data_IF_197129128981
#
_entry.id   IF_197129128981
#
_cell.length_a   1.000
_cell.length_b   1.000
_cell.length_c   1.000
_cell.angle_alpha   90.00
_cell.angle_beta   90.00
_cell.angle_gamma   90.00
#
_symmetry.space_group_name_H-M   'P 1'
#
loop_
_entity.id
_entity.type
_entity.pdbx_description
1 polymer ?
#
# COMPACT_ATOMS: atom_id res chain seq x y z
N UNK A 1 -6.15 11.56 -0.81
CA UNK A 1 -6.00 13.00 0.10
C UNK A 1 -4.71 13.52 0.94
N UNK A 2 -4.38 14.34 1.61
CA UNK A 2 -3.31 14.74 2.08
C UNK A 2 -3.03 13.79 3.04
N UNK A 3 -2.20 12.52 3.55
CA UNK A 3 -2.76 11.81 4.20
C UNK A 3 -2.34 12.23 6.14
N UNK A 4 -2.83 11.92 7.13
CA UNK A 4 -2.90 12.65 8.48
C UNK A 4 -1.57 12.02 8.94
N UNK A 5 -0.99 12.99 9.75
CA UNK A 5 0.68 12.53 10.19
C UNK A 5 0.24 11.61 11.31
N UNK A 6 -0.76 11.44 12.18
CA UNK A 6 -1.08 10.51 13.11
C UNK A 6 -1.01 9.34 12.41
N UNK A 7 -1.60 8.94 11.50
CA UNK A 7 -2.10 7.95 10.60
C UNK A 7 -0.90 7.51 10.11
N UNK A 8 -0.59 8.00 9.52
CA UNK A 8 0.95 8.10 8.67
C UNK A 8 2.23 7.29 9.66
N UNK A 9 2.28 8.24 11.00
CA UNK A 9 3.20 7.63 11.62
C UNK A 9 2.73 6.49 12.36
N UNK A 10 1.36 5.88 12.99
CA UNK A 10 1.17 5.10 13.50
C UNK A 10 0.97 3.98 12.65
N UNK A 11 1.21 3.84 11.13
CA UNK A 11 1.24 2.77 10.15
C UNK A 11 2.85 2.55 10.26
N UNK A 12 3.68 3.24 10.50
CA UNK A 12 5.04 3.06 10.06
C UNK A 12 5.79 2.57 11.50
N UNK A 13 5.39 2.81 12.46
CA UNK A 13 5.44 2.36 13.93
C UNK A 13 5.19 0.94 13.90
N UNK A 14 4.71 0.24 13.28
CA UNK A 14 3.38 -0.99 13.68
C UNK A 14 4.45 -1.96 12.78
N UNK A 15 5.08 -3.08 13.18
CA UNK A 15 5.99 -3.77 12.88
C UNK A 15 5.31 -5.06 11.61
N UNK A 16 3.81 -5.08 11.56
CA UNK A 16 3.18 -5.76 10.89
C UNK A 16 3.19 -5.19 9.40
N UNK A 17 2.68 -3.58 9.61
CA UNK A 17 2.65 -2.68 8.58
C UNK A 17 4.30 -2.64 7.93
N UNK A 18 5.39 -2.76 8.23
CA UNK A 18 6.70 -2.61 7.87
C UNK A 18 6.77 -3.85 7.16
N UNK A 19 6.23 -4.63 7.74
CA UNK A 19 6.84 -6.15 6.95
C UNK A 19 6.06 -6.43 5.99
N UNK A 20 4.72 -5.83 5.10
CA UNK A 20 4.31 -5.94 4.35
C UNK A 20 4.36 -5.12 3.40
N UNK A 21 4.81 -3.89 3.68
CA UNK A 21 5.52 -2.96 2.57
C UNK A 21 7.15 -3.23 2.06
N UNK A 22 7.49 -4.13 3.11
CA UNK A 22 8.79 -4.73 2.75
C UNK A 22 8.89 -5.93 1.87
N UNK A 23 7.43 -6.84 1.66
CA UNK A 23 6.89 -7.88 0.64
C UNK A 23 6.09 -7.59 -0.55
N UNK A 24 5.85 -5.97 -0.25
CA UNK A 24 5.12 -5.38 -1.70
C UNK A 24 5.89 -5.15 -2.70
N UNK A 25 6.67 -6.31 -3.34
CA UNK A 25 7.60 -5.91 -4.36
C UNK A 25 6.60 -5.60 -5.95
N UNK A 26 5.85 -6.57 -5.51
CA UNK A 26 4.81 -6.90 -6.89
C UNK A 26 3.59 -6.55 -6.13
N UNK A 27 2.45 -6.33 -7.35
CA UNK A 27 0.92 -6.30 -6.71
C UNK A 27 0.34 -7.33 -6.22
N UNK A 28 -0.11 -7.65 -5.03
CA UNK A 28 -0.19 -8.66 -4.49
C UNK A 28 -1.70 -8.98 -3.87
N UNK A 29 -2.25 -10.22 -3.52
CA UNK A 29 -3.27 -10.16 -2.41
C UNK A 29 -3.87 -10.43 -1.21
N UNK A 30 -4.49 -9.92 -0.60
CA UNK A 30 -4.01 -10.18 1.14
C UNK A 30 -3.98 -11.49 1.43
N UNK A 31 -4.20 -12.59 0.63
CA UNK A 31 -4.13 -13.94 0.69
C UNK A 31 -2.54 -14.21 1.11
N UNK A 32 -1.84 -13.68 -0.92
CA UNK A 32 -0.69 -13.56 -0.99
C UNK A 32 0.26 -13.44 0.27
N UNK A 33 -0.04 -11.90 0.71
CA UNK A 33 0.78 -11.63 1.34
C UNK A 33 0.72 -12.23 2.89
N UNK A 34 -0.80 -12.73 3.27
CA UNK A 34 -0.75 -13.88 4.29
C UNK A 34 0.53 -14.96 3.96
N UNK A 35 0.53 -15.52 2.60
CA UNK A 35 1.26 -16.74 2.77
C UNK A 35 2.80 -16.40 2.66
N UNK A 36 2.99 -15.02 2.36
CA UNK A 36 4.67 -15.06 1.95
C UNK A 36 4.64 -14.23 4.00
N UNK A 37 3.90 -13.72 4.11
CA UNK A 37 4.24 -13.51 5.85
C UNK A 37 3.65 -14.25 6.91
N UNK A 38 4.16 -14.01 8.09
CA UNK A 38 3.74 -14.72 8.97
C UNK A 38 2.09 -13.93 9.84
N UNK A 39 2.23 -13.15 9.27
CA UNK A 39 0.79 -12.58 9.34
C UNK A 39 -0.78 -13.07 9.05
N UNK A 40 -1.55 -13.02 10.47
CA UNK A 40 -2.99 -13.56 10.12
C UNK A 40 -3.60 -13.19 9.44
N UNK A 41 -4.40 -13.55 8.72
CA UNK A 41 -5.57 -13.03 7.70
C UNK A 41 -6.29 -11.70 8.52
N UNK A 42 -6.69 -12.04 9.74
CA UNK A 42 -7.51 -11.10 10.17
C UNK A 42 -6.79 -9.80 10.80
N UNK A 43 -5.18 -9.74 10.88
CA UNK A 43 -4.36 -8.81 11.58
C UNK A 43 -4.35 -8.69 9.63
N UNK A 44 -3.95 -9.07 8.84
CA UNK A 44 -3.58 -8.68 7.20
C UNK A 44 -4.65 -7.32 6.74
N UNK A 45 -5.91 -7.69 6.62
CA UNK A 45 -6.75 -6.95 6.38
C UNK A 45 -6.80 -5.37 7.13
N UNK A 46 -6.35 -5.17 8.24
CA UNK A 46 -7.14 -4.17 8.94
C UNK A 46 -5.77 -3.78 8.94
N UNK A 47 -4.12 -4.07 8.91
CA UNK A 47 -2.89 -3.60 8.44
C UNK A 47 -3.02 -2.87 6.82
N UNK A 48 -3.80 -3.58 6.17
CA UNK A 48 -3.86 -3.16 4.82
C UNK A 48 -4.83 -1.76 4.84
N UNK A 49 -5.97 -1.76 5.90
CA UNK A 49 -7.10 -1.04 5.72
C UNK A 49 -5.97 0.49 6.22
N UNK A 50 -4.91 0.28 7.31
CA UNK A 50 -4.13 1.34 8.19
C UNK A 50 -3.18 1.88 7.53
N UNK A 51 -2.39 1.28 6.40
CA UNK A 51 -1.60 1.24 5.18
C UNK A 51 -2.20 1.85 3.83
N UNK A 52 -3.61 1.86 3.81
CA UNK A 52 -4.51 2.24 2.71
C UNK A 52 -4.42 3.75 3.44
N UNK A 53 -4.76 4.36 4.77
CA UNK A 53 -5.35 4.94 5.28
C UNK A 53 -4.35 6.19 5.48
N UNK A 54 -2.99 5.64 6.02
CA UNK A 54 -1.88 6.28 5.44
C UNK A 54 -1.64 6.74 3.83
N UNK A 55 -1.77 6.26 3.10
CA UNK A 55 -1.55 6.44 1.52
C UNK A 55 -0.16 5.91 1.37
N UNK A 56 0.08 5.21 1.63
CA UNK A 56 1.51 4.09 1.82
C UNK A 56 1.50 3.00 1.21
N UNK A 57 -0.39 2.47 0.36
CA UNK A 57 -0.19 1.58 -0.43
C UNK A 57 -1.83 2.00 -1.29
N UNK A 58 -1.90 1.61 -2.01
CA UNK A 58 -2.99 1.73 -3.75
C UNK A 58 -3.83 -0.02 -3.48
N UNK A 59 -5.48 0.40 -3.19
CA UNK A 59 -6.25 -0.85 -3.54
C UNK A 59 -6.57 -1.25 -5.02
N UNK A 60 -6.43 -2.18 -5.51
CA UNK A 60 -6.71 -2.63 -6.71
C UNK A 60 -8.06 -3.48 -7.48
N UNK A 61 -8.17 -4.27 -7.72
CA UNK A 61 -9.16 -4.84 -8.13
C UNK A 61 -8.82 -6.36 -9.51
N UNK A 62 -8.19 -7.16 -9.13
CA UNK A 62 -8.51 -8.17 -10.41
C UNK A 62 -9.30 -8.95 -10.26
N UNK A 63 -9.91 -8.87 -11.84
CA UNK A 63 -10.88 -9.37 -12.44
C UNK A 63 -10.71 -10.74 -12.75
N UNK A 64 -10.69 -11.72 -12.48
CA UNK A 64 -10.34 -13.07 -13.11
C UNK A 64 -11.51 -13.68 -13.72
N UNK A 65 -11.50 -14.46 -14.64
CA UNK A 65 -12.59 -15.10 -15.56
C UNK A 65 -13.63 -15.92 -14.84
N UNK A 66 -13.01 -16.81 -13.64
CA UNK A 66 -13.99 -17.22 -12.74
C UNK A 66 -15.18 -16.40 -12.06
N UNK A 67 -15.22 -15.24 -12.44
CA UNK A 67 -15.82 -14.11 -11.65
C UNK A 67 -15.76 -13.88 -10.08
N UNK A 68 -14.37 -14.30 -9.96
CA UNK A 68 -14.22 -13.70 -8.47
C UNK A 68 -13.52 -12.45 -8.40
N UNK A 69 -13.41 -11.75 -8.16
CA UNK A 69 -12.71 -10.37 -7.80
C UNK A 69 -11.88 -10.56 -6.58
N UNK A 70 -10.92 -10.38 -6.91
CA UNK A 70 -9.58 -10.13 -5.24
C UNK A 70 -8.91 -8.84 -5.60
N UNK A 71 -9.04 -8.04 -4.34
CA UNK A 71 -8.26 -6.48 -4.36
C UNK A 71 -6.86 -7.06 -4.21
N UNK A 72 -5.71 -6.53 -5.09
CA UNK A 72 -4.71 -6.27 -5.20
C UNK A 72 -4.22 -5.14 -4.47
N UNK A 73 -3.11 -5.38 -3.81
CA UNK A 73 -2.20 -3.90 -3.14
C UNK A 73 -1.07 -3.87 -3.53
N UNK A 74 -0.32 -2.40 -4.07
CA UNK A 74 0.57 -1.90 -4.20
C UNK A 74 1.18 -1.17 -3.36
N UNK A 75 2.54 -1.25 -3.25
CA UNK A 75 3.44 0.20 -2.64
C UNK A 75 3.29 1.30 -3.52
N UNK A 76 2.65 2.51 -2.65
CA UNK A 76 2.09 4.22 -3.55
C UNK A 76 3.04 5.16 -3.21
N UNK A 77 4.34 4.85 -2.39
CA UNK A 77 5.52 5.98 -2.25
C UNK A 77 6.66 5.46 -2.01
N UNK A 78 7.38 6.46 -2.14
CA UNK A 78 8.97 6.31 -2.05
C UNK A 78 9.57 6.87 -1.14
N UNK A 79 9.04 7.86 -0.62
CA UNK A 79 9.64 8.71 0.50
C UNK A 79 8.61 9.40 1.43
N UNK A 80 8.48 9.39 2.48
CA UNK A 80 7.65 10.19 3.44
C UNK A 80 8.41 10.85 4.32
N UNK A 81 8.06 12.16 4.23
CA UNK A 81 9.03 13.27 4.80
C UNK A 81 8.09 13.75 6.31
N UNK A 82 9.04 14.21 7.29
CA UNK A 82 8.27 15.25 8.32
C UNK A 82 9.00 16.25 8.29
N UNK A 83 8.11 17.47 8.17
CA UNK A 83 8.63 18.92 8.31
C UNK A 83 8.09 19.44 9.71
N UNK A 84 8.73 19.97 10.31
CA UNK A 84 8.85 21.36 11.22
C UNK A 84 8.34 22.09 11.04
N UNK A 85 7.05 22.90 10.45
CA UNK A 85 7.23 24.78 10.08
C UNK A 85 7.03 25.47 11.02
N UNK A 86 7.27 26.74 10.33
CA UNK A 86 7.52 27.76 11.06
C UNK A 86 6.51 28.37 12.74
N UNK A 87 5.48 27.73 12.18
CA UNK A 87 4.43 28.28 13.38
C UNK A 87 4.47 26.90 14.62
N UNK A 88 5.60 26.01 14.54
CA UNK A 88 5.98 24.69 15.33
C UNK A 88 4.89 23.27 15.06
N UNK A 89 3.86 23.71 14.17
CA UNK A 89 2.94 22.21 13.23
C UNK A 89 4.09 21.52 12.85
N UNK A 90 3.69 20.04 12.91
CA UNK A 90 4.32 18.75 12.37
C UNK A 90 3.18 18.63 10.80
N UNK A 91 3.99 18.88 9.62
CA UNK A 91 3.36 18.17 8.29
C UNK A 91 3.87 16.92 7.76
N UNK A 92 3.15 16.53 6.93
CA UNK A 92 3.79 15.00 6.35
C UNK A 92 3.50 14.75 4.89
N UNK A 93 4.27 14.59 4.76
CA UNK A 93 4.23 14.40 3.13
C UNK A 93 4.92 13.52 2.45
N UNK A 94 3.84 12.53 2.14
CA UNK A 94 4.29 11.05 1.33
C UNK A 94 4.22 11.54 -0.16
N UNK A 95 5.91 11.81 -0.67
CA UNK A 95 6.31 11.40 -1.98
C UNK A 95 6.29 10.32 -3.17
N UNK A 96 5.64 10.76 -4.03
CA UNK A 96 5.66 9.35 -5.57
C UNK A 96 6.30 9.79 -6.35
N UNK A 97 7.38 9.03 -7.08
CA UNK A 97 7.96 9.29 -7.91
C UNK A 97 6.81 8.62 -9.39
N UNK A 98 6.60 10.29 -10.42
CA UNK A 98 5.74 9.84 -11.47
C UNK A 98 6.06 9.23 -12.20
N UNK A 99 7.38 8.64 -12.45
CA UNK A 99 7.80 7.69 -13.39
C UNK A 99 7.60 6.25 -12.96
N UNK A 100 7.36 5.82 -11.51
CA UNK A 100 7.04 4.76 -10.66
C UNK A 100 5.51 4.26 -11.01
N UNK A 101 5.08 5.48 -10.85
CA UNK A 101 3.31 5.26 -11.05
C UNK A 101 2.80 5.12 -12.32
N UNK A 102 3.52 5.58 -13.83
CA UNK A 102 3.28 4.61 -14.91
C UNK A 102 3.42 2.85 -14.58
N UNK A 103 4.46 2.46 -14.20
CA UNK A 103 5.10 1.32 -13.87
C UNK A 103 4.29 0.58 -12.66
N UNK A 104 3.46 0.91 -11.81
CA UNK A 104 2.85 0.52 -11.12
C UNK A 104 1.38 0.13 -11.53
N UNK A 105 0.90 1.59 -12.20
CA UNK A 105 -0.31 1.32 -13.26
C UNK A 105 -0.08 0.28 -14.33
N UNK A 106 1.45 0.28 -14.98
CA UNK A 106 1.24 -0.68 -15.77
C UNK A 106 0.66 -2.02 -14.74
N UNK A 107 1.77 -2.28 -13.86
CA UNK A 107 1.29 -3.41 -12.95
C UNK A 107 0.41 -3.76 -12.70
N UNK A 108 -0.67 -2.67 -12.33
CA UNK A 108 -1.55 -2.93 -12.00
C UNK A 108 -2.94 -3.51 -13.28
N UNK A 109 -2.60 -3.20 -14.82
CA UNK A 109 -3.32 -3.46 -15.79
C UNK A 109 -2.02 -4.58 -16.42
N UNK A 110 -1.46 -4.59 -15.59
CA UNK A 110 -0.89 -6.60 -16.17
C UNK A 110 -1.63 -7.37 -15.35
N UNK A 111 -1.76 -7.14 -13.88
CA UNK A 111 -2.62 -8.15 -13.39
C UNK A 111 -3.62 -8.62 -13.74
N UNK A 112 -4.59 -7.27 -14.01
CA UNK A 112 -6.03 -7.02 -15.30
C UNK A 112 -6.17 -7.76 -16.20
N UNK A 113 -4.57 -7.65 -17.24
CA UNK A 113 -4.81 -8.35 -18.81
C UNK A 113 -3.77 -9.68 -18.67
N UNK A 114 -3.43 -10.47 -17.82
CA UNK A 114 -3.06 -11.94 -17.95
C UNK A 114 -4.66 -12.78 -18.29
N UNK A 115 -5.34 -12.55 -19.18
CA UNK A 115 -5.89 -13.32 -19.54
C UNK A 115 -6.11 -12.95 -21.20
N UNK A 116 -5.69 -13.91 -21.95
CA UNK A 116 -5.77 -14.36 -23.39
C UNK A 116 -5.52 -15.75 -23.39
#
# INVERSE_FOLDING_TARGET
>A
GEPDLGVVLDALEDDDCRTIIEHLEQPMTAAELSDETEIPSSTMYRKLDLLSAAALIDEGTEIRSDGHHASVYVTDFDQVRVLLEEDRSLDVTVERDETDADERLSAMWRAVREET
#
